data_IF_744158951159
#
_entry.id   IF_744158951159
#
_cell.length_a   1.000
_cell.length_b   1.000
_cell.length_c   1.000
_cell.angle_alpha   90.00
_cell.angle_beta   90.00
_cell.angle_gamma   90.00
#
_symmetry.space_group_name_H-M   'P 1'
#
loop_
_entity.id
_entity.type
_entity.pdbx_description
1 polymer ?
#
# COMPACT_ATOMS: atom_id res chain seq x y z
N UNK A 1 -32.87 29.72 56.11
CA UNK A 1 -32.82 29.10 57.31
C UNK A 1 -33.42 27.50 56.93
N UNK A 2 -32.24 27.48 57.31
CA UNK A 2 -32.42 26.00 58.81
C UNK A 2 -33.18 24.81 58.00
N UNK A 3 -32.70 23.30 57.61
CA UNK A 3 -32.52 22.37 57.97
C UNK A 3 -33.25 21.36 58.85
N UNK A 4 -33.64 20.41 58.38
CA UNK A 4 -33.93 18.78 59.02
C UNK A 4 -34.51 18.22 58.33
N UNK A 5 -33.85 16.95 57.40
CA UNK A 5 -33.38 15.57 57.92
C UNK A 5 -34.25 14.48 58.83
N UNK A 6 -34.27 13.63 58.14
CA UNK A 6 -34.77 12.21 58.89
C UNK A 6 -34.48 11.19 57.72
N UNK A 7 -33.79 10.49 57.41
CA UNK A 7 -33.32 9.40 58.41
C UNK A 7 -33.92 7.93 57.49
N UNK A 8 -32.94 7.18 56.84
CA UNK A 8 -32.98 5.65 57.30
C UNK A 8 -33.64 4.53 56.47
N UNK A 9 -33.28 3.73 55.62
CA UNK A 9 -32.73 2.14 55.58
C UNK A 9 -32.89 1.80 54.17
N UNK A 10 -32.02 0.52 53.71
CA UNK A 10 -31.69 -0.20 54.45
C UNK A 10 -30.83 -1.23 52.86
N UNK A 11 -29.49 -1.28 53.58
CA UNK A 11 -28.59 -1.89 52.75
C UNK A 11 -29.19 -3.94 52.21
N UNK A 12 -29.04 -4.43 51.29
CA UNK A 12 -29.04 -5.84 51.19
C UNK A 12 -28.71 -5.76 49.15
N UNK A 13 -27.26 -5.56 49.70
CA UNK A 13 -26.92 -6.68 48.36
C UNK A 13 -27.10 -7.88 48.38
N UNK A 14 -27.80 -8.85 47.61
CA UNK A 14 -27.80 -9.52 46.62
C UNK A 14 -26.72 -10.00 45.69
N UNK A 15 -25.76 -10.49 46.04
CA UNK A 15 -24.78 -11.51 45.36
C UNK A 15 -25.60 -12.23 43.89
N UNK A 16 -24.95 -11.98 42.77
CA UNK A 16 -25.30 -12.77 42.46
C UNK A 16 -23.67 -13.16 42.10
N UNK A 17 -23.61 -14.59 42.28
CA UNK A 17 -22.55 -15.23 42.30
C UNK A 17 -22.23 -16.10 40.92
N UNK A 18 -21.19 -16.15 40.77
CA UNK A 18 -20.85 -17.06 39.38
C UNK A 18 -20.99 -18.73 38.86
N UNK A 19 -21.77 -19.16 37.89
CA UNK A 19 -20.83 -20.33 37.94
C UNK A 19 -22.45 -20.69 36.91
N UNK A 20 -21.93 -20.09 35.41
CA UNK A 20 -21.98 -20.77 34.35
C UNK A 20 -21.37 -20.44 32.69
N UNK A 21 -20.65 -19.26 32.63
CA UNK A 21 -20.08 -18.94 31.60
C UNK A 21 -18.65 -18.92 31.49
N UNK A 22 -18.07 -19.96 31.98
CA UNK A 22 -17.32 -20.56 32.24
C UNK A 22 -16.24 -21.61 31.03
N UNK A 23 -17.44 -23.04 30.64
CA UNK A 23 -17.24 -24.00 30.19
C UNK A 23 -17.20 -23.82 29.02
N UNK A 24 -17.61 -22.68 27.88
CA UNK A 24 -17.26 -22.56 26.72
C UNK A 24 -16.02 -22.05 25.97
N UNK A 25 -15.57 -21.26 27.20
CA UNK A 25 -14.17 -20.78 26.63
C UNK A 25 -13.23 -21.62 26.39
N UNK A 26 -12.78 -22.59 27.17
CA UNK A 26 -11.79 -23.63 27.12
C UNK A 26 -11.58 -24.43 26.18
N UNK A 27 -13.13 -24.75 25.83
CA UNK A 27 -13.03 -25.52 24.29
C UNK A 27 -12.38 -24.94 23.20
N UNK A 28 -12.03 -23.63 23.03
CA UNK A 28 -12.24 -22.51 21.59
C UNK A 28 -10.12 -22.66 22.02
N UNK A 29 -9.68 -23.16 23.13
CA UNK A 29 -8.37 -22.77 23.26
C UNK A 29 -7.57 -23.96 23.31
N UNK A 30 -8.26 -25.41 22.86
CA UNK A 30 -8.11 -26.83 23.00
C UNK A 30 -7.81 -27.50 21.78
N UNK A 31 -8.39 -26.48 20.88
CA UNK A 31 -8.19 -26.36 19.41
C UNK A 31 -6.44 -25.93 18.57
N UNK A 32 -6.10 -25.24 19.30
CA UNK A 32 -4.94 -24.35 19.11
C UNK A 32 -3.29 -24.47 18.82
N UNK A 33 -3.51 -26.05 19.56
CA UNK A 33 -2.04 -27.46 19.59
C UNK A 33 -1.75 -28.31 18.86
N UNK A 34 -2.78 -28.71 17.39
CA UNK A 34 -2.45 -29.33 16.67
C UNK A 34 -2.25 -29.28 15.30
N UNK A 35 -1.71 -28.13 15.05
CA UNK A 35 -1.65 -27.76 13.26
C UNK A 35 -0.26 -27.49 13.61
N UNK A 36 0.97 -28.02 14.36
CA UNK A 36 2.40 -28.32 14.33
C UNK A 36 2.72 -29.54 13.68
N UNK A 37 2.14 -29.86 12.11
CA UNK A 37 3.48 -30.33 11.00
C UNK A 37 2.40 -30.26 10.13
N UNK A 38 3.29 -29.79 8.38
CA UNK A 38 3.03 -29.75 7.36
C UNK A 38 1.83 -28.54 7.14
N UNK A 39 2.20 -26.87 7.18
CA UNK A 39 1.65 -26.11 6.36
C UNK A 39 3.21 -26.02 5.50
N UNK A 40 2.88 -26.95 4.33
CA UNK A 40 3.18 -26.68 3.68
C UNK A 40 2.28 -26.06 2.64
N UNK A 41 1.93 -24.50 2.91
CA UNK A 41 1.02 -24.22 2.04
C UNK A 41 2.01 -23.86 0.37
N UNK A 42 1.57 -24.89 -0.06
CA UNK A 42 2.49 -25.11 -1.58
C UNK A 42 2.38 -23.89 -2.33
N UNK A 43 3.66 -23.51 -2.59
CA UNK A 43 4.15 -22.68 -3.55
C UNK A 43 2.91 -22.10 -4.63
N UNK A 44 2.23 -23.47 -5.46
CA UNK A 44 1.28 -23.09 -6.30
C UNK A 44 0.00 -22.58 -5.71
N UNK A 45 -0.53 -22.95 -4.44
CA UNK A 45 -1.57 -22.33 -3.73
C UNK A 45 -1.35 -20.62 -3.58
N UNK A 46 -0.24 -20.26 -3.88
CA UNK A 46 0.26 -19.10 -3.35
C UNK A 46 0.31 -18.26 -4.32
N UNK A 47 0.75 -18.72 -5.74
CA UNK A 47 0.93 -18.36 -7.53
C UNK A 47 -0.75 -18.29 -7.46
N UNK A 48 -1.61 -19.08 -7.31
CA UNK A 48 -3.08 -18.91 -7.96
C UNK A 48 -3.70 -17.90 -7.04
N UNK A 49 -3.32 -17.92 -5.82
CA UNK A 49 -3.98 -16.61 -5.61
C UNK A 49 -3.74 -15.30 -5.82
N UNK A 50 -1.78 -15.21 -5.90
CA UNK A 50 -1.29 -14.31 -6.54
C UNK A 50 -1.74 -13.68 -7.62
N UNK A 51 -1.94 -15.06 -8.89
CA UNK A 51 -2.38 -14.92 -10.18
C UNK A 51 -3.94 -14.18 -10.26
N UNK A 52 -4.94 -14.63 -9.29
CA UNK A 52 -6.23 -14.63 -9.47
C UNK A 52 -6.34 -12.82 -8.78
N UNK A 53 -5.80 -12.57 -7.85
CA UNK A 53 -5.46 -10.99 -7.73
C UNK A 53 -4.81 -10.12 -8.88
N UNK A 54 -3.85 -10.65 -9.38
CA UNK A 54 -3.37 -10.36 -10.74
C UNK A 54 -4.55 -9.84 -11.68
N UNK A 55 -5.57 -10.92 -11.60
CA UNK A 55 -6.53 -10.89 -12.39
C UNK A 55 -7.08 -9.90 -12.54
N UNK A 56 -7.81 -9.33 -11.25
CA UNK A 56 -8.83 -9.29 -10.55
C UNK A 56 -7.87 -7.31 -10.90
N UNK A 57 -6.88 -7.13 -10.67
CA UNK A 57 -6.18 -6.15 -11.20
C UNK A 57 -6.50 -5.59 -12.39
N UNK A 58 -6.34 -6.71 -13.13
CA UNK A 58 -5.90 -6.48 -15.05
C UNK A 58 -7.80 -5.79 -15.22
N UNK A 59 -8.70 -6.54 -14.91
CA UNK A 59 -9.94 -6.28 -14.96
C UNK A 59 -10.81 -4.71 -14.06
N UNK A 60 -9.59 -4.82 -13.33
CA UNK A 60 -10.44 -3.12 -12.93
C UNK A 60 -9.38 -2.17 -13.27
N UNK A 61 -8.81 -2.05 -14.68
CA UNK A 61 -8.19 -1.51 -15.20
C UNK A 61 -9.07 -0.17 -15.86
N UNK A 62 -9.05 1.21 -16.00
CA UNK A 62 -10.06 1.65 -17.12
C UNK A 62 -9.20 1.28 -18.30
N UNK A 63 -10.47 1.20 -18.98
CA UNK A 63 -10.52 0.54 -20.66
C UNK A 63 -10.21 1.32 -21.54
N UNK A 64 -10.15 2.76 -21.00
CA UNK A 64 -10.33 3.75 -21.86
C UNK A 64 -8.97 5.05 -21.63
N UNK A 65 -7.83 4.99 -20.79
CA UNK A 65 -6.70 5.57 -20.76
C UNK A 65 -6.45 6.55 -22.34
N UNK A 66 -6.81 7.65 -21.91
CA UNK A 66 -5.98 8.44 -23.23
C UNK A 66 -4.61 9.24 -23.23
N UNK A 67 -3.87 8.63 -24.43
CA UNK A 67 -2.66 8.66 -24.32
C UNK A 67 -2.61 10.20 -25.09
N UNK A 68 -2.70 11.71 -24.19
CA UNK A 68 -2.04 12.90 -25.26
C UNK A 68 -1.21 12.33 -26.31
N UNK A 69 -0.90 13.10 -27.50
CA UNK A 69 0.22 13.81 -28.09
C UNK A 69 1.23 13.95 -27.51
N UNK A 70 2.70 13.99 -27.62
CA UNK A 70 3.51 14.49 -27.49
C UNK A 70 5.04 13.87 -27.44
N UNK A 71 6.37 14.29 -27.28
CA UNK A 71 6.97 13.68 -26.68
C UNK A 71 7.46 13.10 -25.48
N UNK A 72 8.02 11.95 -25.43
CA UNK A 72 8.60 11.22 -24.18
C UNK A 72 9.01 12.02 -23.40
N UNK A 73 8.53 12.56 -22.19
CA UNK A 73 9.49 13.24 -21.17
C UNK A 73 11.12 13.02 -20.65
N UNK A 74 12.01 13.45 -20.62
CA UNK A 74 13.08 12.69 -20.03
C UNK A 74 13.42 12.43 -18.25
N UNK A 75 13.53 11.07 -18.52
CA UNK A 75 13.40 10.37 -16.89
C UNK A 75 15.03 10.14 -16.87
N UNK A 76 15.28 10.41 -15.22
CA UNK A 76 16.51 10.39 -14.94
C UNK A 76 16.27 9.68 -13.65
N UNK A 77 18.01 9.05 -13.37
CA UNK A 77 17.68 8.14 -11.88
C UNK A 77 17.77 9.21 -11.31
N UNK A 78 17.45 8.80 -10.02
CA UNK A 78 17.26 9.73 -8.79
C UNK A 78 18.46 10.25 -7.74
N UNK A 79 19.73 9.23 -7.90
CA UNK A 79 20.64 9.31 -7.47
C UNK A 79 21.76 10.03 -8.66
N UNK A 80 22.17 9.55 -9.62
CA UNK A 80 23.34 9.35 -10.60
C UNK A 80 22.65 10.83 -11.66
N UNK A 81 21.79 11.03 -11.57
CA UNK A 81 21.25 11.55 -12.95
C UNK A 81 21.28 11.46 -14.48
N UNK A 82 21.57 10.04 -14.53
CA UNK A 82 21.72 9.27 -15.75
C UNK A 82 19.92 9.08 -16.78
N UNK A 83 20.21 9.61 -17.70
CA UNK A 83 18.47 8.71 -18.29
C UNK A 83 18.62 7.07 -17.85
N UNK A 84 17.26 7.26 -17.31
CA UNK A 84 16.75 5.75 -17.39
C UNK A 84 16.59 5.07 -18.81
N UNK A 85 16.67 3.86 -19.06
CA UNK A 85 16.64 3.00 -19.80
C UNK A 85 15.48 1.84 -20.15
N UNK A 86 14.90 1.85 -20.44
CA UNK A 86 13.26 1.32 -20.54
C UNK A 86 13.46 0.45 -20.84
N UNK A 87 14.31 -0.48 -21.54
CA UNK A 87 14.19 -2.08 -22.19
C UNK A 87 14.11 -3.09 -21.14
N UNK A 88 13.90 -3.26 -20.24
CA UNK A 88 12.91 -4.12 -19.67
C UNK A 88 12.51 -5.35 -19.96
N UNK A 89 11.77 -5.23 -20.86
CA UNK A 89 10.78 -5.47 -21.56
C UNK A 89 9.35 -6.48 -20.53
N UNK A 90 9.19 -5.81 -20.01
CA UNK A 90 8.27 -6.27 -18.67
C UNK A 90 6.87 -5.56 -18.63
N UNK A 91 6.87 -4.32 -19.37
CA UNK A 91 5.30 -3.86 -19.23
C UNK A 91 5.35 -2.35 -20.44
N UNK A 92 6.08 -1.88 -21.37
CA UNK A 92 5.83 -0.71 -21.31
C UNK A 92 5.06 0.09 -22.16
N UNK A 93 4.06 -1.27 -22.92
CA UNK A 93 3.22 -0.93 -23.80
C UNK A 93 1.70 -0.81 -23.75
N UNK A 94 1.47 -0.52 -21.68
CA UNK A 94 -0.03 -0.59 -21.59
C UNK A 94 -0.43 1.24 -22.49
N UNK A 95 -1.27 1.44 -21.97
CA UNK A 95 -1.73 2.75 -22.48
C UNK A 95 -1.76 3.65 -20.97
N UNK A 96 -1.58 3.28 -20.39
CA UNK A 96 -1.34 4.12 -19.20
C UNK A 96 0.12 4.43 -18.83
N UNK A 97 1.35 3.34 -19.13
CA UNK A 97 2.80 3.98 -18.93
C UNK A 97 2.72 4.73 -20.27
N UNK A 98 1.99 4.81 -22.03
CA UNK A 98 2.51 5.66 -22.64
C UNK A 98 1.51 6.92 -22.79
N UNK A 99 0.38 7.43 -21.63
CA UNK A 99 0.53 8.12 -20.97
C UNK A 99 1.32 9.16 -20.26
N UNK A 100 1.44 8.55 -19.13
CA UNK A 100 2.40 8.55 -18.30
C UNK A 100 3.88 9.66 -18.65
N UNK A 101 4.45 8.43 -19.76
CA UNK A 101 5.87 8.76 -20.66
C UNK A 101 5.47 10.12 -21.24
N UNK A 102 4.35 10.61 -21.29
CA UNK A 102 4.10 11.61 -22.12
C UNK A 102 3.73 13.07 -21.20
N UNK A 103 3.46 12.71 -19.83
CA UNK A 103 2.75 13.59 -19.31
C UNK A 103 3.35 14.05 -17.52
N UNK A 104 4.15 13.21 -17.76
CA UNK A 104 4.31 13.10 -15.90
C UNK A 104 3.31 12.34 -14.91
N UNK A 105 2.58 12.49 -15.19
CA UNK A 105 0.97 12.23 -14.82
C UNK A 105 0.62 10.91 -14.40
N UNK A 106 0.35 10.23 -13.47
CA UNK A 106 -0.05 8.86 -13.11
C UNK A 106 -1.22 8.40 -13.07
N UNK A 107 -2.16 8.22 -14.67
CA UNK A 107 -3.50 8.10 -14.72
C UNK A 107 -4.30 6.93 -13.99
N UNK A 108 -3.75 6.06 -13.23
CA UNK A 108 -4.01 5.68 -12.19
C UNK A 108 -4.66 6.04 -10.87
N UNK A 109 -3.79 7.34 -10.42
CA UNK A 109 -4.54 8.19 -9.42
C UNK A 109 -5.62 8.11 -8.80
N UNK A 110 -6.36 8.58 -10.27
CA UNK A 110 -7.89 9.12 -10.20
C UNK A 110 -8.90 8.20 -10.17
N UNK A 111 -8.76 6.40 -9.73
CA UNK A 111 -9.05 5.59 -10.15
C UNK A 111 -8.91 4.10 -8.63
N UNK A 112 -10.07 4.28 -7.87
CA UNK A 112 -9.48 3.56 -6.61
C UNK A 112 -9.78 2.18 -6.85
N UNK A 113 -10.07 1.71 -7.50
CA UNK A 113 -10.39 0.38 -8.11
C UNK A 113 -9.05 -0.32 -8.40
N UNK A 114 -8.05 0.95 -8.48
CA UNK A 114 -6.73 -0.03 -8.99
C UNK A 114 -5.80 -0.09 -7.56
N UNK A 115 -5.89 1.10 -6.69
CA UNK A 115 -5.16 1.24 -5.15
C UNK A 115 -5.36 -0.30 -4.55
N UNK A 116 -6.12 -1.71 -4.67
CA UNK A 116 -6.46 -2.86 -4.25
C UNK A 116 -4.97 -3.30 -4.54
N UNK A 117 -5.09 -3.22 -6.21
CA UNK A 117 -3.68 -4.17 -6.68
C UNK A 117 -2.64 -3.54 -6.59
N UNK A 118 -2.27 -1.92 -6.49
CA UNK A 118 -1.31 -1.31 -6.01
C UNK A 118 -0.91 -1.66 -4.64
N UNK A 119 -1.64 -1.95 -3.39
CA UNK A 119 -1.72 -2.53 -2.25
C UNK A 119 -0.87 -3.94 -2.29
N UNK A 120 -1.49 -5.05 -2.97
CA UNK A 120 -1.14 -6.16 -3.07
C UNK A 120 0.66 -6.22 -4.05
N UNK A 121 1.11 -5.11 -4.75
CA UNK A 121 2.56 -5.63 -5.22
C UNK A 121 3.39 -4.80 -4.15
N UNK A 122 2.48 -3.49 -3.67
CA UNK A 122 3.24 -2.96 -2.39
C UNK A 122 3.67 -3.57 -1.29
N UNK A 123 2.43 -4.82 -0.78
CA UNK A 123 2.76 -5.44 -0.05
C UNK A 123 3.69 -6.67 0.46
N UNK A 124 3.72 -6.94 -1.09
CA UNK A 124 5.14 -8.40 -1.29
C UNK A 124 6.74 -7.25 -1.75
N UNK A 125 6.63 -6.21 -2.49
CA UNK A 125 7.82 -5.42 -3.09
C UNK A 125 8.61 -4.47 -1.91
N UNK A 126 7.46 -3.82 -1.10
CA UNK A 126 8.07 -2.68 -0.64
C UNK A 126 7.57 -2.70 1.08
N UNK A 127 6.58 -3.36 1.58
CA UNK A 127 6.47 -2.91 2.79
C UNK A 127 7.26 -4.04 3.97
N UNK A 128 7.99 -4.85 3.46
CA UNK A 128 8.90 -5.12 4.57
C UNK A 128 10.44 -4.19 4.77
N UNK A 129 9.99 -2.95 3.95
CA UNK A 129 11.19 -2.08 4.23
C UNK A 129 10.07 -0.87 5.07
N UNK A 130 9.11 -0.17 4.09
CA UNK A 130 8.67 0.91 4.22
C UNK A 130 7.34 0.70 5.19
N UNK A 131 6.88 -0.81 5.66
CA UNK A 131 5.62 -0.98 6.86
C UNK A 131 4.78 -1.13 5.83
N UNK A 132 3.66 -1.76 6.45
CA UNK A 132 2.57 -2.66 5.49
C UNK A 132 1.61 -1.11 4.89
N UNK A 133 2.11 -0.22 5.87
CA UNK A 133 0.97 1.57 5.31
C UNK A 133 1.65 2.46 4.89
N UNK A 134 2.88 2.08 4.51
CA UNK A 134 3.96 3.00 4.49
C UNK A 134 4.32 3.79 5.20
N UNK A 135 4.52 3.69 6.34
CA UNK A 135 4.13 4.43 7.56
C UNK A 135 5.65 4.61 8.01
N UNK A 136 6.77 3.47 7.63
CA UNK A 136 8.33 3.46 7.60
C UNK A 136 8.58 2.28 8.73
N UNK A 137 9.76 1.93 8.46
CA UNK A 137 10.51 0.59 9.25
C UNK A 137 12.03 0.64 9.29
N UNK A 138 12.53 -0.14 8.19
CA UNK A 138 13.95 0.13 7.90
C UNK A 138 14.16 1.62 7.06
N UNK A 139 13.15 1.86 5.63
CA UNK A 139 13.21 2.72 5.38
C UNK A 139 12.29 3.64 5.61
N UNK A 140 12.06 4.77 5.54
CA UNK A 140 11.65 6.77 5.25
C UNK A 140 10.05 5.72 5.35
N UNK A 141 9.26 6.89 5.97
CA UNK A 141 7.64 6.70 5.80
C UNK A 141 7.25 7.29 4.32
N UNK A 142 6.42 6.78 3.34
CA UNK A 142 5.79 7.24 2.25
C UNK A 142 4.51 8.45 2.39
N UNK A 143 4.24 8.02 3.51
CA UNK A 143 2.63 8.60 3.15
C UNK A 143 2.75 10.48 4.20
N UNK A 144 3.74 10.49 4.41
CA UNK A 144 3.80 12.01 5.29
C UNK A 144 4.68 12.82 3.91
N UNK A 145 4.67 14.10 4.70
CA UNK A 145 4.96 15.37 3.67
C UNK A 145 6.61 15.74 3.25
N UNK A 146 6.57 14.41 4.23
CA UNK A 146 8.57 14.94 3.96
C UNK A 146 9.04 14.25 3.09
N UNK A 147 9.58 14.46 2.15
CA UNK A 147 10.32 13.41 0.96
C UNK A 147 12.18 13.91 0.99
N UNK A 148 12.95 12.49 1.34
CA UNK A 148 14.30 13.00 1.04
C UNK A 148 14.62 13.61 -0.05
N UNK A 149 14.13 12.81 -1.31
CA UNK A 149 14.21 13.30 -3.00
C UNK A 149 13.26 13.83 -3.15
N UNK A 150 13.42 15.97 -3.35
CA UNK A 150 11.54 16.45 -3.37
C UNK A 150 11.27 16.21 -4.45
N UNK A 151 11.79 15.44 -5.38
CA UNK A 151 11.21 14.87 -6.80
C UNK A 151 10.30 14.55 -6.82
N UNK A 152 10.08 13.54 -5.67
CA UNK A 152 8.97 12.15 -5.33
C UNK A 152 7.74 12.94 -4.68
N UNK A 153 7.45 14.09 -4.57
CA UNK A 153 6.35 15.01 -4.56
C UNK A 153 5.88 14.47 -5.85
N UNK A 154 6.46 14.57 -6.95
CA UNK A 154 5.42 14.71 -8.25
C UNK A 154 6.17 12.89 -8.67
N UNK A 155 4.76 12.81 -9.74
CA UNK A 155 4.87 10.98 -9.88
C UNK A 155 5.42 10.95 -11.07
N UNK A 156 6.42 12.06 -11.60
CA UNK A 156 7.54 11.50 -12.49
C UNK A 156 8.65 11.52 -11.82
N UNK A 157 8.87 12.10 -10.51
CA UNK A 157 10.34 11.80 -9.75
C UNK A 157 9.76 10.24 -9.19
N UNK A 158 9.01 10.45 -8.18
CA UNK A 158 8.46 8.40 -7.64
C UNK A 158 8.77 7.73 -8.17
N UNK A 159 8.24 7.53 -10.10
CA UNK A 159 8.43 6.87 -10.35
C UNK A 159 10.66 6.52 -10.82
N UNK A 160 10.85 7.89 -10.92
CA UNK A 160 12.44 7.47 -11.24
C UNK A 160 12.88 6.71 -10.34
N UNK A 161 12.78 7.29 -8.93
CA UNK A 161 13.45 6.73 -8.00
C UNK A 161 12.76 5.30 -7.47
N UNK A 162 11.55 4.65 -7.86
CA UNK A 162 10.97 3.19 -7.74
C UNK A 162 11.77 2.76 -8.96
N UNK A 163 12.02 3.11 -9.82
CA UNK A 163 12.64 2.68 -11.00
C UNK A 163 14.03 2.89 -11.28
N UNK A 164 14.49 3.84 -10.98
CA UNK A 164 16.18 3.39 -10.92
C UNK A 164 16.59 3.64 -9.69
N UNK A 165 16.03 3.14 -8.67
CA UNK A 165 16.85 3.14 -7.29
C UNK A 165 16.70 4.26 -6.74
N UNK A 166 16.60 4.39 -5.45
CA UNK A 166 17.42 5.52 -4.00
C UNK A 166 18.58 4.68 -3.92
N UNK A 167 19.25 5.84 -2.88
CA UNK A 167 20.80 5.75 -2.18
C UNK A 167 20.61 4.36 -1.30
N UNK A 168 21.41 3.68 -0.96
CA UNK A 168 21.91 2.24 -0.04
C UNK A 168 20.89 0.95 -0.29
N UNK A 169 20.22 0.68 0.24
CA UNK A 169 19.52 -0.56 0.20
C UNK A 169 18.05 -0.44 -0.67
N UNK A 170 17.54 0.75 -1.19
CA UNK A 170 16.54 0.99 -2.17
C UNK A 170 17.14 0.99 -3.42
N UNK A 171 17.67 -0.54 -4.01
CA UNK A 171 17.89 -0.78 -5.22
C UNK A 171 16.82 -0.69 -6.55
N UNK A 172 17.14 -0.46 -7.62
CA UNK A 172 16.38 -0.08 -8.61
C UNK A 172 15.10 -1.51 -8.73
N UNK A 173 13.55 -0.95 -9.06
CA UNK A 173 13.69 -1.82 -9.01
C UNK A 173 12.47 -2.33 -10.58
N UNK A 174 13.26 -1.80 -11.71
CA UNK A 174 13.30 -2.02 -13.29
C UNK A 174 13.88 -3.78 -13.18
N UNK A 175 12.99 -4.71 -14.03
CA UNK A 175 13.15 -5.87 -13.94
C UNK A 175 12.83 -6.79 -13.12
N UNK A 176 12.38 -5.87 -11.66
CA UNK A 176 11.49 -7.03 -11.03
C UNK A 176 9.81 -6.64 -11.35
N UNK A 177 9.60 -5.30 -10.96
CA UNK A 177 8.47 -4.92 -11.18
C UNK A 177 8.31 -4.26 -12.77
N UNK A 178 7.22 -4.63 -13.65
CA UNK A 178 6.82 -3.74 -14.97
C UNK A 178 6.39 -2.18 -14.52
N UNK A 179 6.58 -1.35 -15.61
CA UNK A 179 6.40 -0.20 -15.47
C UNK A 179 5.21 0.10 -15.07
N UNK A 180 3.63 -0.48 -15.25
CA UNK A 180 2.25 -0.64 -15.01
C UNK A 180 2.35 -1.02 -13.68
N UNK A 181 2.85 -2.27 -13.17
CA UNK A 181 2.54 -2.76 -11.99
C UNK A 181 3.52 -1.26 -10.88
N UNK A 182 4.51 -0.53 -11.37
CA UNK A 182 5.41 0.55 -10.49
C UNK A 182 4.01 1.84 -10.20
N UNK A 183 3.32 2.06 -11.58
CA UNK A 183 2.14 3.05 -11.56
C UNK A 183 0.93 2.60 -10.13
N UNK A 184 0.91 1.48 -10.75
CA UNK A 184 -0.13 0.32 -9.64
C UNK A 184 -0.05 0.99 -8.17
N UNK A 185 1.75 0.71 -7.36
CA UNK A 185 2.22 0.64 -6.34
C UNK A 185 2.26 2.83 -6.46
N UNK A 186 2.33 3.40 -7.18
CA UNK A 186 2.44 4.52 -6.69
C UNK A 186 0.99 5.35 -6.57
N UNK A 187 0.02 4.50 -6.97
CA UNK A 187 -1.59 5.22 -6.95
C UNK A 187 -1.57 4.69 -5.48
N UNK A 188 -1.10 3.55 -5.58
CA UNK A 188 -2.22 3.17 -3.90
C UNK A 188 -0.83 4.14 -2.90
N UNK A 189 0.11 4.23 -3.01
CA UNK A 189 1.00 5.46 -2.16
C UNK A 189 0.41 6.68 -2.15
N UNK A 190 -0.30 7.17 -3.39
CA UNK A 190 -0.95 8.89 -3.35
C UNK A 190 -2.49 8.17 -2.60
N UNK A 191 -2.85 7.39 -2.21
CA UNK A 191 -3.95 6.59 -1.98
C UNK A 191 -4.06 7.10 -0.02
N UNK A 192 -2.63 6.47 0.02
CA UNK A 192 -2.31 6.36 1.27
C UNK A 192 -1.64 7.37 2.24
N UNK A 193 -1.29 8.61 1.69
CA UNK A 193 -0.60 9.59 1.75
C UNK A 193 -2.20 10.45 2.98
N UNK A 194 -1.60 11.01 4.28
CA UNK A 194 -2.03 11.57 5.17
C UNK A 194 -1.42 12.66 5.68
N UNK A 195 -0.70 13.31 4.82
CA UNK A 195 -0.01 14.82 5.32
C UNK A 195 -1.23 15.84 4.52
N UNK A 196 -0.35 17.04 4.40
CA UNK A 196 -1.49 18.20 4.23
C UNK A 196 -1.99 17.90 2.68
N UNK A 197 -2.69 17.80 2.39
CA UNK A 197 -3.45 18.19 1.22
C UNK A 197 -3.21 19.18 -0.27
N UNK A 198 -2.53 20.36 0.88
CA UNK A 198 -1.89 21.53 -0.29
C UNK A 198 -0.56 21.09 -0.84
N UNK A 199 -0.16 20.10 -0.25
CA UNK A 199 1.12 19.31 -0.42
C UNK A 199 1.33 18.32 -1.75
N UNK A 200 0.06 17.72 -1.88
CA UNK A 200 -0.14 16.88 -2.84
C UNK A 200 -0.04 17.33 -4.12
N UNK A 201 0.92 17.61 -4.50
CA UNK A 201 1.17 18.02 -6.06
C UNK A 201 0.88 16.94 -6.97
N UNK A 202 0.81 15.92 -7.09
CA UNK A 202 -0.30 14.94 -7.86
C UNK A 202 -1.42 15.28 -8.14
N UNK A 203 -1.83 15.60 -7.53
CA UNK A 203 -3.45 16.25 -7.43
C UNK A 203 -3.35 17.50 -8.38
N UNK A 204 -2.75 17.98 -8.76
CA UNK A 204 -2.78 19.49 -9.25
C UNK A 204 -2.43 19.42 -10.83
#
# INVERSE_FOLDING_TARGET
>A
MKFSFSMVRDVRFHTAVAAVGLTVYLAACNSAQELDSHSMVSEDAKKEAVSEHLKLAEANKPTTIAVPPGPMLDFRGTISGDPLDFNDKKGDDTPAVKAFKVTGKNPYNDYEAINKSGYTIFSTACAGCHGHLAEGKLGPALTDDYWTYPNNATDKGLFETIYGGGQGMMGPQRGLLSQDEILQVMSWLRSAYSGDPKKAKWKK
#
